data_IF_900849385672
#
_entry.id   IF_900849385672
#
_cell.length_a   1.000
_cell.length_b   1.000
_cell.length_c   1.000
_cell.angle_alpha   90.00
_cell.angle_beta   90.00
_cell.angle_gamma   90.00
#
_symmetry.space_group_name_H-M   'P 1'
#
loop_
_entity.id
_entity.type
_entity.pdbx_description
1 polymer ?
#
# COMPACT_ATOMS: atom_id res chain seq x y z
N UNK A 1 68.49 -61.92 -25.00
CA UNK A 1 69.22 -60.81 -24.56
C UNK A 1 68.88 -59.55 -25.88
N UNK A 2 68.55 -58.61 -25.12
CA UNK A 2 68.32 -57.05 -25.64
C UNK A 2 66.69 -56.97 -26.22
N UNK A 3 65.77 -56.78 -26.42
CA UNK A 3 65.45 -55.13 -26.14
C UNK A 3 65.13 -54.58 -27.17
N UNK A 4 64.24 -53.44 -27.75
CA UNK A 4 63.77 -52.58 -27.55
C UNK A 4 61.99 -52.48 -28.86
N UNK A 5 60.97 -51.57 -28.53
CA UNK A 5 60.93 -50.21 -28.05
C UNK A 5 59.81 -49.74 -28.11
N UNK A 6 58.76 -49.60 -26.97
CA UNK A 6 57.52 -49.39 -26.81
C UNK A 6 57.44 -47.82 -27.25
N UNK A 7 56.37 -47.10 -28.36
CA UNK A 7 56.92 -46.14 -29.05
C UNK A 7 54.83 -45.46 -28.40
N UNK A 8 55.24 -44.78 -27.29
CA UNK A 8 54.34 -43.95 -27.07
C UNK A 8 53.34 -42.89 -27.40
N UNK A 9 51.83 -42.92 -28.38
CA UNK A 9 51.47 -42.33 -28.84
C UNK A 9 50.95 -41.03 -27.89
N UNK A 10 51.10 -40.07 -27.95
CA UNK A 10 50.72 -38.57 -27.17
C UNK A 10 49.55 -38.14 -28.13
N UNK A 11 48.62 -38.18 -27.48
CA UNK A 11 47.00 -37.56 -28.09
C UNK A 11 46.87 -36.16 -27.57
N UNK A 12 46.55 -35.38 -28.06
CA UNK A 12 46.59 -33.78 -27.65
C UNK A 12 44.92 -33.96 -27.22
N UNK A 13 44.72 -33.87 -25.81
CA UNK A 13 43.21 -33.39 -25.39
C UNK A 13 43.11 -31.86 -25.34
N UNK A 14 41.84 -32.24 -26.36
CA UNK A 14 41.21 -30.67 -26.62
C UNK A 14 40.38 -29.96 -25.41
N UNK A 15 40.50 -29.97 -24.78
CA UNK A 15 39.48 -29.14 -23.50
C UNK A 15 38.86 -28.19 -24.44
N UNK A 16 37.58 -28.56 -24.44
CA UNK A 16 36.42 -27.51 -24.89
C UNK A 16 35.55 -26.38 -23.92
N UNK A 17 36.41 -25.60 -23.37
CA UNK A 17 35.53 -24.19 -22.63
C UNK A 17 34.23 -24.25 -23.18
N UNK A 18 33.50 -25.01 -23.01
CA UNK A 18 31.81 -24.27 -23.15
C UNK A 18 31.89 -22.68 -22.07
N UNK A 19 31.93 -21.58 -23.37
CA UNK A 19 31.53 -20.30 -22.18
C UNK A 19 30.28 -20.08 -22.36
N UNK A 20 29.72 -20.92 -21.12
CA UNK A 20 27.88 -20.12 -20.75
C UNK A 20 27.51 -19.09 -21.00
N UNK A 21 27.06 -18.34 -22.12
CA UNK A 21 26.96 -16.75 -22.10
C UNK A 21 25.65 -16.82 -21.20
N UNK A 22 25.36 -16.44 -19.77
CA UNK A 22 24.42 -16.59 -19.17
C UNK A 22 23.55 -15.06 -19.55
N UNK A 23 22.59 -15.17 -20.72
CA UNK A 23 21.96 -14.11 -21.03
C UNK A 23 21.35 -13.63 -19.54
N UNK A 24 21.96 -12.76 -18.97
CA UNK A 24 21.05 -12.21 -17.44
C UNK A 24 19.42 -11.74 -18.14
N UNK A 25 18.90 -11.96 -18.23
CA UNK A 25 17.29 -11.74 -18.70
C UNK A 25 17.43 -10.90 -17.43
N UNK A 26 16.69 -9.41 -17.75
CA UNK A 26 16.93 -8.25 -16.73
C UNK A 26 15.19 -9.18 -15.93
N UNK A 27 14.89 -8.81 -15.08
CA UNK A 27 13.59 -9.42 -14.55
C UNK A 27 12.63 -8.45 -15.36
N UNK A 28 11.40 -8.66 -15.64
CA UNK A 28 10.41 -7.84 -15.83
C UNK A 28 9.86 -7.16 -15.23
N UNK A 29 9.49 -5.45 -15.52
CA UNK A 29 9.40 -4.82 -14.90
C UNK A 29 8.39 -5.03 -13.79
N UNK A 30 8.09 -4.34 -13.01
CA UNK A 30 7.16 -4.31 -11.84
C UNK A 30 5.83 -3.91 -12.61
N UNK A 31 4.39 -4.78 -12.05
CA UNK A 31 3.40 -3.68 -12.80
C UNK A 31 2.47 -4.11 -11.93
N UNK A 32 1.13 -2.86 -11.73
CA UNK A 32 0.20 -3.09 -10.76
C UNK A 32 -1.15 -3.75 -11.12
N UNK A 33 -1.92 -4.84 -10.43
CA UNK A 33 -3.31 -5.07 -11.19
C UNK A 33 -4.09 -4.27 -12.43
N UNK A 34 -4.81 -5.01 -13.04
CA UNK A 34 -4.98 -4.67 -14.57
C UNK A 34 -5.89 -3.61 -14.99
N UNK A 35 -6.92 -3.12 -13.52
CA UNK A 35 -7.33 -1.70 -13.43
C UNK A 35 -7.02 -1.00 -13.41
N UNK A 36 -5.55 -0.26 -13.75
CA UNK A 36 -4.82 0.27 -13.18
C UNK A 36 -4.53 1.15 -14.66
N UNK A 37 -4.40 0.01 -15.38
CA UNK A 37 -4.29 0.66 -16.93
C UNK A 37 -5.27 0.91 -17.14
N UNK A 38 -6.47 1.19 -16.79
CA UNK A 38 -7.56 1.98 -17.11
C UNK A 38 -7.02 3.42 -17.64
N UNK A 39 -7.32 3.81 -19.02
CA UNK A 39 -7.78 5.50 -19.64
C UNK A 39 -8.43 6.28 -19.11
N UNK A 40 -8.20 7.55 -19.43
CA UNK A 40 -9.05 8.84 -18.73
C UNK A 40 -10.31 8.36 -19.16
N UNK A 41 -11.19 8.37 -18.30
CA UNK A 41 -13.11 8.25 -18.97
C UNK A 41 -13.10 9.12 -20.07
N UNK A 42 -13.27 10.33 -19.96
CA UNK A 42 -13.35 11.38 -20.88
C UNK A 42 -12.21 12.45 -20.63
N UNK A 43 -12.44 13.19 -22.27
CA UNK A 43 -11.19 14.40 -21.90
C UNK A 43 -12.32 15.41 -22.26
N UNK A 44 -12.80 16.47 -21.48
CA UNK A 44 -13.57 17.63 -20.94
C UNK A 44 -12.40 18.91 -21.51
N UNK A 45 -13.39 19.39 -22.71
CA UNK A 45 -12.99 20.74 -22.82
C UNK A 45 -13.59 21.90 -21.91
N UNK A 46 -13.25 23.16 -22.06
CA UNK A 46 -13.54 24.67 -21.84
C UNK A 46 -13.54 24.60 -19.96
N UNK A 47 -13.58 26.07 -19.92
CA UNK A 47 -12.85 26.88 -19.13
C UNK A 47 -13.96 26.30 -17.26
N UNK A 48 -12.79 25.90 -16.56
CA UNK A 48 -13.24 24.97 -15.43
C UNK A 48 -13.14 26.13 -14.15
N UNK A 49 -13.73 26.89 -13.27
CA UNK A 49 -13.57 27.73 -12.47
C UNK A 49 -13.01 27.17 -10.72
N UNK A 50 -12.91 25.39 -11.40
CA UNK A 50 -12.31 25.05 -10.44
C UNK A 50 -10.68 24.76 -10.48
N UNK A 51 -9.89 25.85 -9.93
CA UNK A 51 -8.62 26.01 -10.54
C UNK A 51 -7.96 25.23 -9.04
N UNK A 52 -6.46 25.02 -9.27
CA UNK A 52 -5.58 24.67 -8.26
C UNK A 52 -5.89 25.30 -7.19
N UNK A 53 -6.04 24.38 -6.25
CA UNK A 53 -5.92 25.06 -4.66
C UNK A 53 -5.04 25.50 -4.33
N UNK A 54 -4.38 26.19 -3.55
CA UNK A 54 -3.66 26.41 -2.59
C UNK A 54 -2.64 25.31 -2.14
N UNK A 55 -1.40 25.25 -2.77
CA UNK A 55 -0.72 24.48 -2.30
C UNK A 55 0.14 24.29 -0.86
N UNK A 56 -0.57 23.04 -0.53
CA UNK A 56 -0.16 22.94 1.45
C UNK A 56 1.73 22.74 1.12
N UNK A 57 1.83 23.71 2.62
CA UNK A 57 3.38 23.74 2.42
C UNK A 57 4.25 22.51 2.65
N UNK A 58 4.90 22.32 1.88
CA UNK A 58 5.86 21.47 2.40
C UNK A 58 6.40 20.66 3.66
N UNK A 59 6.13 19.88 4.19
CA UNK A 59 6.18 19.61 5.91
C UNK A 59 7.97 18.92 5.72
N UNK A 60 8.79 19.90 5.97
CA UNK A 60 10.44 19.80 6.04
C UNK A 60 10.85 19.88 7.75
N UNK A 61 10.21 20.18 8.54
CA UNK A 61 10.07 19.98 10.57
C UNK A 61 10.32 18.41 10.61
N UNK A 62 10.70 18.52 12.29
CA UNK A 62 11.02 17.37 12.93
C UNK A 62 9.20 16.55 12.93
N UNK A 63 9.38 15.02 12.98
CA UNK A 63 8.10 13.92 12.63
C UNK A 63 8.09 13.88 14.12
N UNK A 64 7.42 14.86 14.91
CA UNK A 64 7.49 14.79 16.29
C UNK A 64 6.05 15.40 16.44
N UNK A 65 4.68 14.36 16.54
CA UNK A 65 3.62 14.23 16.89
C UNK A 65 3.33 13.96 18.21
N UNK A 66 1.96 14.73 18.68
CA UNK A 66 1.45 14.29 19.68
C UNK A 66 0.62 12.58 19.03
N UNK A 67 0.19 11.75 20.13
CA UNK A 67 -0.57 10.43 19.77
C UNK A 67 -2.04 10.82 20.17
N UNK A 68 -2.98 10.60 19.62
CA UNK A 68 -4.34 10.77 19.54
C UNK A 68 -4.71 9.50 21.08
N UNK A 69 -4.40 9.02 21.08
CA UNK A 69 -3.85 7.56 22.73
C UNK A 69 -2.87 8.40 23.45
N UNK A 70 -2.39 9.80 23.49
CA UNK A 70 -2.01 9.79 24.48
C UNK A 70 -2.49 10.12 25.90
N UNK A 71 -1.91 9.26 27.22
CA UNK A 71 -2.39 9.20 28.05
C UNK A 71 -3.30 7.73 28.15
N UNK A 72 -3.45 6.73 27.33
CA UNK A 72 -3.84 5.34 27.09
C UNK A 72 -3.01 4.87 28.08
N UNK A 73 -3.75 3.55 28.81
CA UNK A 73 -2.70 2.55 28.80
C UNK A 73 -2.11 1.50 27.81
N UNK A 74 -1.26 0.93 28.13
CA UNK A 74 -0.75 -0.21 26.77
C UNK A 74 -1.76 -0.70 25.98
N UNK A 75 -2.90 -0.78 25.95
CA UNK A 75 -4.27 -0.99 25.48
C UNK A 75 -3.77 0.04 24.00
N UNK A 76 -3.51 1.57 24.30
CA UNK A 76 -3.93 2.95 23.72
C UNK A 76 -5.45 2.36 22.84
N UNK A 77 -6.29 2.78 23.66
CA UNK A 77 -7.55 2.37 23.45
C UNK A 77 -8.44 3.88 23.60
N UNK A 78 -8.09 4.50 24.37
CA UNK A 78 -8.31 5.75 24.95
C UNK A 78 -8.58 6.95 24.54
N UNK A 79 -9.24 7.60 23.91
CA UNK A 79 -9.41 8.64 22.93
C UNK A 79 -8.77 9.57 24.04
N UNK A 80 -8.05 10.53 23.52
CA UNK A 80 -7.84 12.07 23.68
C UNK A 80 -7.67 13.10 22.64
N UNK A 81 -9.18 13.99 23.05
CA UNK A 81 -9.51 14.69 22.20
C UNK A 81 -8.94 15.72 22.03
N UNK A 82 -8.01 16.49 23.13
CA UNK A 82 -7.24 17.68 22.76
C UNK A 82 -5.69 17.04 21.94
N UNK A 83 -4.92 16.01 22.47
CA UNK A 83 -3.90 15.50 21.90
C UNK A 83 -4.57 15.25 20.35
N UNK A 84 -5.53 14.39 20.32
CA UNK A 84 -6.10 14.44 18.86
C UNK A 84 -6.62 15.71 18.15
N UNK A 85 -6.53 16.54 19.02
CA UNK A 85 -6.91 18.02 18.09
C UNK A 85 -5.60 18.46 17.67
N UNK A 86 -4.98 18.70 18.42
CA UNK A 86 -3.06 18.99 18.56
C UNK A 86 -2.64 18.07 17.44
N UNK A 87 -3.07 16.83 16.96
CA UNK A 87 -2.40 16.05 15.67
C UNK A 87 -2.75 16.31 14.43
N UNK A 88 -4.02 16.70 14.74
CA UNK A 88 -4.56 17.40 13.57
C UNK A 88 -4.11 18.72 13.23
N UNK A 89 -3.96 19.97 13.96
CA UNK A 89 -3.83 21.14 13.64
C UNK A 89 -2.05 20.82 12.85
N UNK A 90 -1.05 19.92 13.73
CA UNK A 90 0.60 19.81 13.60
C UNK A 90 0.41 19.17 12.23
N UNK A 91 -0.75 18.65 11.82
CA UNK A 91 -0.21 17.24 10.21
C UNK A 91 -1.27 17.95 9.37
N UNK A 92 -1.78 18.98 9.20
CA UNK A 92 -2.97 19.61 8.68
C UNK A 92 -2.31 19.63 7.02
N UNK A 93 -1.41 19.77 6.55
CA UNK A 93 -0.82 20.30 5.37
C UNK A 93 -0.41 18.61 5.02
N UNK A 94 0.14 17.79 5.96
CA UNK A 94 0.14 16.14 5.53
C UNK A 94 -0.84 15.49 5.09
N UNK A 95 -2.07 15.98 6.20
CA UNK A 95 -3.57 15.62 5.59
C UNK A 95 -3.73 16.28 4.17
N UNK A 96 -3.27 17.83 3.93
CA UNK A 96 -4.12 18.38 2.60
C UNK A 96 -3.72 17.62 1.70
N UNK A 97 -2.13 17.50 1.67
CA UNK A 97 -1.27 16.70 0.21
C UNK A 97 -1.89 15.06 -0.09
N UNK A 98 -2.12 14.27 0.96
CA UNK A 98 -2.72 13.05 1.14
C UNK A 98 -4.04 13.09 -0.20
N UNK A 99 -4.73 13.90 0.85
CA UNK A 99 -6.23 13.71 0.36
C UNK A 99 -6.44 14.25 -1.15
N UNK A 100 -5.79 15.47 -1.28
CA UNK A 100 -5.32 16.74 -2.61
C UNK A 100 -4.95 15.36 -4.11
N UNK A 101 -4.02 14.86 -3.24
CA UNK A 101 -3.34 13.89 -4.60
C UNK A 101 -4.59 12.92 -4.89
N UNK A 102 -4.88 12.03 -4.19
CA UNK A 102 -6.18 11.00 -4.44
C UNK A 102 -7.32 11.97 -5.15
N UNK A 103 -7.99 13.01 -4.28
CA UNK A 103 -9.10 13.72 -5.14
C UNK A 103 -8.29 13.94 -6.73
N UNK A 104 -7.61 14.81 -6.58
CA UNK A 104 -7.23 15.54 -8.08
C UNK A 104 -6.78 14.52 -9.12
N UNK A 105 -5.77 13.27 -8.79
CA UNK A 105 -6.02 12.28 -9.54
C UNK A 105 -6.98 11.47 -9.79
N UNK A 106 -8.80 11.66 -9.27
CA UNK A 106 -9.40 10.57 -9.54
C UNK A 106 -10.29 11.66 -9.67
N UNK A 107 -10.09 13.14 -9.98
CA UNK A 107 -10.88 14.10 -11.06
C UNK A 107 -10.34 13.71 -12.71
N UNK A 108 -9.02 13.98 -12.50
CA UNK A 108 -8.10 13.83 -13.66
C UNK A 108 -8.50 12.53 -14.64
N UNK A 109 -8.70 11.20 -13.93
CA UNK A 109 -8.84 9.99 -14.41
C UNK A 109 -10.18 10.14 -14.46
N UNK A 110 -11.11 11.27 -14.41
CA UNK A 110 -12.33 11.00 -14.88
C UNK A 110 -12.91 12.08 -15.87
N UNK A 111 -12.38 13.35 -15.86
CA UNK A 111 -12.27 14.36 -16.68
C UNK A 111 -11.34 14.87 -17.78
N UNK A 112 -10.38 14.16 -17.19
CA UNK A 112 -9.04 14.24 -18.61
C UNK A 112 -8.59 15.66 -18.75
N UNK A 113 -8.66 16.76 -17.63
CA UNK A 113 -8.42 18.24 -17.47
C UNK A 113 -7.12 17.93 -17.23
N UNK A 114 -5.87 18.65 -17.68
CA UNK A 114 -4.89 19.06 -18.18
C UNK A 114 -4.96 19.93 -16.71
N UNK A 115 -5.47 20.87 -15.79
CA UNK A 115 -5.15 21.93 -15.22
C UNK A 115 -5.22 20.90 -13.70
N UNK A 116 -5.80 19.63 -13.92
CA UNK A 116 -5.67 18.99 -12.66
C UNK A 116 -4.68 18.11 -12.85
N UNK A 117 -3.76 17.84 -13.80
CA UNK A 117 -2.78 16.98 -13.84
C UNK A 117 -1.59 17.67 -13.38
N UNK A 118 -1.68 19.08 -13.70
CA UNK A 118 -0.47 20.29 -13.91
C UNK A 118 -0.47 20.37 -12.31
N UNK A 119 -1.69 20.50 -12.02
CA UNK A 119 -1.69 20.94 -10.16
C UNK A 119 -1.27 20.11 -9.08
N UNK A 120 -1.66 18.54 -9.49
CA UNK A 120 -1.31 17.58 -8.83
C UNK A 120 0.71 16.92 -9.43
N UNK A 121 1.06 17.54 -10.09
CA UNK A 121 2.13 17.46 -10.49
C UNK A 121 3.29 18.34 -9.96
N UNK A 122 2.80 19.52 -9.96
CA UNK A 122 3.28 20.60 -9.63
C UNK A 122 3.14 20.70 -7.86
N UNK A 123 2.39 19.89 -7.02
CA UNK A 123 2.52 19.66 -5.51
C UNK A 123 3.39 18.53 -5.41
N UNK A 124 3.39 17.71 -5.73
CA UNK A 124 4.47 16.49 -5.63
C UNK A 124 5.73 16.68 -6.06
N UNK A 125 5.60 17.84 -7.32
CA UNK A 125 6.99 18.10 -7.38
C UNK A 125 7.95 19.42 -6.41
N UNK A 126 6.85 20.17 -6.28
CA UNK A 126 7.30 21.21 -5.10
C UNK A 126 7.57 20.04 -3.53
N UNK A 127 6.75 19.33 -3.08
CA UNK A 127 7.01 18.45 -1.73
C UNK A 127 8.45 17.56 -2.11
N UNK A 128 8.54 17.11 -3.08
CA UNK A 128 10.16 16.25 -3.55
C UNK A 128 11.03 17.37 -3.54
N UNK A 129 10.57 18.24 -4.00
CA UNK A 129 12.07 19.22 -4.08
C UNK A 129 12.79 19.87 -2.81
N UNK A 130 11.86 19.99 -1.92
CA UNK A 130 12.22 20.15 -0.55
C UNK A 130 11.91 19.44 0.78
N UNK A 131 12.37 17.89 0.13
CA UNK A 131 12.83 16.77 0.71
C UNK A 131 11.46 16.79 1.71
N UNK A 132 10.73 16.72 1.64
CA UNK A 132 9.22 16.90 2.72
C UNK A 132 9.28 15.52 3.19
N UNK A 133 9.16 15.05 4.49
CA UNK A 133 9.04 13.81 5.36
C UNK A 133 10.42 13.14 5.79
N UNK A 134 11.36 13.84 4.80
CA UNK A 134 12.54 13.50 5.18
C UNK A 134 13.11 13.09 6.90
N UNK A 135 12.53 13.85 7.55
CA UNK A 135 13.22 13.98 8.77
C UNK A 135 13.67 13.10 9.70
N UNK A 136 14.88 12.61 10.04
CA UNK A 136 15.36 11.41 10.95
C UNK A 136 15.14 11.73 12.43
N UNK A 137 14.43 13.09 12.88
CA UNK A 137 13.88 13.34 14.19
C UNK A 137 12.37 12.79 14.11
N UNK A 138 12.06 11.62 14.47
CA UNK A 138 10.66 11.07 14.81
C UNK A 138 10.55 10.44 15.63
N UNK A 139 9.46 10.64 16.45
CA UNK A 139 8.35 9.49 17.30
C UNK A 139 7.90 8.09 16.15
N UNK A 140 6.93 7.52 16.90
CA UNK A 140 5.95 6.02 16.64
C UNK A 140 4.97 7.73 15.57
N UNK A 141 4.34 8.24 15.96
CA UNK A 141 3.18 8.66 15.28
C UNK A 141 3.99 9.73 13.78
N UNK A 142 4.73 10.08 13.91
CA UNK A 142 5.81 11.08 12.82
C UNK A 142 6.23 10.00 11.93
N UNK A 143 7.14 8.49 12.42
CA UNK A 143 7.19 7.80 11.55
C UNK A 143 6.01 6.87 10.14
N UNK A 144 4.87 6.65 11.55
CA UNK A 144 3.39 6.90 10.97
C UNK A 144 2.82 7.52 9.89
N UNK A 145 2.87 8.89 10.24
CA UNK A 145 3.02 9.98 9.25
C UNK A 145 3.57 10.32 7.39
N UNK A 146 4.62 9.69 7.75
CA UNK A 146 5.65 9.54 6.75
C UNK A 146 4.75 8.29 5.32
N UNK A 147 4.78 7.06 6.24
CA UNK A 147 4.43 5.97 5.27
C UNK A 147 2.83 6.24 4.96
N UNK A 148 2.10 6.74 5.47
CA UNK A 148 0.79 7.39 5.19
C UNK A 148 0.56 8.16 4.23
N UNK A 149 1.47 9.25 4.30
CA UNK A 149 1.39 9.68 3.19
C UNK A 149 2.05 9.49 2.07
N UNK A 150 3.22 8.69 1.77
CA UNK A 150 3.45 7.74 0.78
C UNK A 150 2.63 7.01 0.31
N UNK A 151 2.27 6.09 1.11
CA UNK A 151 1.45 5.35 0.38
C UNK A 151 -0.04 5.54 0.04
N UNK A 152 -0.57 6.77 0.58
CA UNK A 152 -1.44 7.65 -0.15
C UNK A 152 -1.33 8.27 -1.86
N UNK A 153 -0.15 8.74 -1.81
CA UNK A 153 0.58 9.86 -2.65
C UNK A 153 1.09 8.44 -3.95
N UNK A 154 2.22 7.45 -3.99
CA UNK A 154 2.76 6.37 -4.51
C UNK A 154 1.09 5.61 -5.01
N UNK A 155 0.03 5.13 -3.96
CA UNK A 155 -1.05 4.69 -4.71
C UNK A 155 -1.76 5.56 -5.64
N UNK A 156 -1.92 6.62 -5.65
CA UNK A 156 -2.69 7.14 -6.53
C UNK A 156 -1.93 7.87 -7.91
N UNK A 157 -0.56 7.85 -7.60
CA UNK A 157 0.54 8.39 -8.91
C UNK A 157 0.36 6.90 -9.87
N UNK A 158 0.22 5.78 -9.27
CA UNK A 158 0.40 4.44 -10.00
C UNK A 158 -1.02 4.87 -11.09
N UNK A 159 -1.89 5.39 -10.73
CA UNK A 159 -3.27 5.29 -11.76
C UNK A 159 -2.55 6.59 -12.94
N UNK A 160 -1.94 7.73 -12.64
CA UNK A 160 -1.49 8.42 -13.73
C UNK A 160 -0.17 7.49 -14.62
N UNK A 161 0.86 6.56 -13.69
CA UNK A 161 1.60 6.18 -14.47
C UNK A 161 1.82 4.88 -15.34
N UNK A 162 0.44 4.14 -15.05
CA UNK A 162 0.34 2.84 -15.62
C UNK A 162 -1.12 3.06 -16.62
N UNK A 163 -1.82 4.23 -16.46
CA UNK A 163 -3.07 4.24 -17.64
C UNK A 163 -2.54 4.23 -19.12
N UNK A 164 -3.54 3.85 -19.88
CA UNK A 164 -3.14 3.75 -21.26
C UNK A 164 -3.40 4.75 -22.41
N UNK A 165 -4.02 5.66 -21.09
CA UNK A 165 -3.73 7.48 -22.07
C UNK A 165 -2.59 8.15 -21.75
N UNK A 166 -1.69 7.59 -21.23
CA UNK A 166 -0.13 7.79 -20.66
C UNK A 166 0.18 9.45 -20.70
N UNK A 167 -0.90 9.77 -19.55
CA UNK A 167 -0.88 11.05 -19.07
C UNK A 167 0.33 11.98 -18.56
N UNK A 168 1.53 11.27 -18.55
CA UNK A 168 2.61 11.27 -18.15
C UNK A 168 3.65 11.55 -19.06
N UNK A 169 3.28 11.25 -20.33
CA UNK A 169 4.59 11.28 -21.40
C UNK A 169 4.78 12.61 -21.36
N UNK A 170 4.46 13.93 -21.59
CA UNK A 170 4.76 15.44 -21.82
C UNK A 170 5.29 15.67 -20.31
N UNK A 171 5.12 15.15 -18.85
CA UNK A 171 5.92 15.05 -17.73
C UNK A 171 6.85 14.16 -17.29
N UNK A 172 7.94 13.88 -17.82
CA UNK A 172 8.66 13.25 -17.66
C UNK A 172 9.56 13.21 -16.93
N UNK A 173 10.52 14.62 -16.80
CA UNK A 173 11.07 15.35 -16.16
C UNK A 173 10.76 15.56 -13.97
N UNK A 174 9.68 15.80 -14.23
CA UNK A 174 8.96 16.07 -13.25
C UNK A 174 8.44 14.74 -12.89
N UNK A 175 7.88 13.65 -13.49
CA UNK A 175 7.75 12.15 -12.97
C UNK A 175 8.72 11.75 -12.20
N UNK A 176 9.95 12.11 -13.26
CA UNK A 176 11.28 11.37 -12.59
C UNK A 176 11.30 11.57 -11.39
N UNK A 177 11.37 13.36 -10.77
CA UNK A 177 11.58 13.86 -9.82
C UNK A 177 10.35 13.71 -8.71
N UNK A 178 9.51 13.64 -8.78
CA UNK A 178 8.44 12.35 -8.08
C UNK A 178 8.74 11.16 -7.33
N UNK A 179 9.40 10.07 -8.72
CA UNK A 179 9.80 9.10 -8.51
C UNK A 179 10.76 8.76 -7.58
N UNK A 180 11.93 9.41 -7.85
CA UNK A 180 12.85 9.63 -6.91
C UNK A 180 12.91 10.08 -5.45
N UNK A 181 11.54 11.28 -5.50
CA UNK A 181 11.56 11.31 -3.34
C UNK A 181 10.78 10.25 -3.34
N UNK A 182 9.70 9.65 -4.10
CA UNK A 182 9.34 8.56 -2.96
C UNK A 182 9.98 7.59 -3.09
N UNK A 183 10.81 6.61 -4.22
CA UNK A 183 11.73 6.00 -3.26
C UNK A 183 13.08 6.44 -2.47
N UNK A 184 13.63 7.55 -2.19
CA UNK A 184 14.40 7.89 -1.15
C UNK A 184 13.17 7.88 0.21
N UNK A 185 11.95 8.36 0.08
CA UNK A 185 10.83 7.97 1.11
C UNK A 185 11.03 6.48 1.65
N UNK A 186 10.12 5.44 0.67
CA UNK A 186 10.41 4.50 0.73
C UNK A 186 11.67 3.40 1.77
N UNK A 187 12.78 3.85 1.21
CA UNK A 187 14.00 3.49 1.59
C UNK A 187 13.75 3.77 3.18
N UNK A 188 14.06 5.04 3.57
CA UNK A 188 13.40 5.21 4.88
C UNK A 188 12.14 4.81 5.52
N UNK A 189 11.23 4.84 4.63
CA UNK A 189 10.09 3.65 5.71
C UNK A 189 10.74 2.40 5.70
N UNK A 190 11.68 1.60 4.72
CA UNK A 190 12.25 0.17 5.41
C UNK A 190 13.05 0.25 6.40
N UNK A 191 13.56 1.51 6.40
CA UNK A 191 14.37 1.56 8.02
C UNK A 191 13.55 1.89 9.03
N UNK A 192 12.07 2.74 8.97
CA UNK A 192 11.55 2.99 9.29
C UNK A 192 10.88 1.54 10.81
N UNK A 193 10.88 0.52 9.85
CA UNK A 193 10.08 -0.81 10.34
C UNK A 193 10.24 -1.92 9.90
N UNK A 194 11.81 -2.00 9.32
CA UNK A 194 12.50 -3.21 9.66
C UNK A 194 12.69 -3.80 10.51
N UNK A 195 12.71 -5.22 10.73
CA UNK A 195 13.19 -6.18 11.86
C UNK A 195 12.66 -5.75 13.18
N UNK A 196 11.43 -5.29 13.04
CA UNK A 196 10.02 -4.80 14.14
C UNK A 196 10.33 -6.54 15.25
N UNK A 197 10.52 -6.35 16.16
CA UNK A 197 9.75 -7.36 17.46
C UNK A 197 8.31 -8.23 16.92
N UNK A 198 8.31 -9.57 16.71
CA UNK A 198 7.00 -9.94 16.34
C UNK A 198 5.88 -9.19 17.46
N UNK A 199 5.93 -8.79 18.49
CA UNK A 199 4.87 -8.35 19.59
C UNK A 199 4.41 -6.53 19.41
N UNK A 200 5.82 -6.02 18.45
CA UNK A 200 5.49 -4.79 18.37
C UNK A 200 5.13 -4.32 16.24
N UNK A 201 5.00 -5.59 15.98
CA UNK A 201 4.69 -5.66 14.42
C UNK A 201 3.25 -6.25 14.59
N UNK A 202 2.37 -4.58 14.27
CA UNK A 202 1.08 -4.42 13.80
C UNK A 202 0.37 -4.43 12.84
N UNK A 203 -0.49 -3.91 12.82
CA UNK A 203 -1.43 -3.28 11.56
C UNK A 203 -0.89 -1.86 10.82
N UNK A 204 0.49 -1.33 11.47
CA UNK A 204 1.18 0.03 11.24
C UNK A 204 2.52 -0.54 10.40
N UNK A 205 2.74 -2.32 10.46
CA UNK A 205 3.99 -2.61 10.16
C UNK A 205 3.20 -2.94 8.63
N UNK A 206 1.90 -3.33 8.61
CA UNK A 206 1.55 -3.61 6.84
C UNK A 206 1.16 -2.60 6.58
N UNK A 207 0.80 -1.28 6.63
CA UNK A 207 0.15 -0.02 6.36
C UNK A 207 1.78 0.40 5.73
N UNK A 208 3.07 -0.17 6.31
CA UNK A 208 4.16 0.46 5.92
C UNK A 208 4.71 -0.55 4.68
N UNK A 209 4.19 -1.99 4.49
CA UNK A 209 4.66 -2.46 3.42
C UNK A 209 3.62 -2.30 2.44
N UNK A 210 2.40 -1.86 2.29
CA UNK A 210 1.41 -1.18 1.82
C UNK A 210 2.22 -0.27 0.80
N UNK A 211 2.78 0.98 1.60
CA UNK A 211 3.33 2.08 0.69
C UNK A 211 4.59 1.46 0.31
N UNK A 212 5.24 0.94 0.89
CA UNK A 212 6.53 0.56 -0.37
C UNK A 212 6.31 -0.56 -1.23
N UNK A 213 5.18 -1.39 -1.20
CA UNK A 213 4.67 -1.90 -2.41
C UNK A 213 4.08 -1.13 -3.55
N UNK A 214 3.48 -0.35 -3.04
CA UNK A 214 2.87 1.07 -4.15
C UNK A 214 4.57 1.63 -4.62
N UNK A 215 4.93 2.24 -3.90
CA UNK A 215 6.16 3.04 -4.03
C UNK A 215 6.81 1.85 -5.66
N UNK A 216 7.20 0.97 -5.01
CA UNK A 216 7.80 -0.49 -5.68
C UNK A 216 7.44 -0.67 -6.97
N UNK A 217 6.34 -0.03 -7.28
CA UNK A 217 5.36 -0.80 -8.11
C UNK A 217 5.85 0.55 -9.25
N UNK A 218 5.41 1.84 -8.86
CA UNK A 218 6.15 3.15 -9.32
C UNK A 218 6.91 3.53 -10.18
N UNK A 219 8.22 2.92 -9.35
CA UNK A 219 9.27 2.83 -9.58
C UNK A 219 10.94 1.85 -9.88
N UNK A 220 9.48 0.76 -10.28
CA UNK A 220 10.41 -0.07 -10.48
C UNK A 220 11.59 -1.10 -9.80
N UNK A 221 11.58 -1.27 -8.51
CA UNK A 221 12.26 -1.18 -6.92
C UNK A 221 12.04 -2.54 -6.59
N UNK A 222 12.57 -3.62 -7.08
CA UNK A 222 12.57 -5.15 -6.80
C UNK A 222 12.84 -5.20 -5.40
N UNK A 223 13.62 -4.70 -4.62
CA UNK A 223 14.12 -4.62 -3.39
C UNK A 223 13.01 -4.31 -2.80
N UNK A 224 12.53 -3.32 -2.81
CA UNK A 224 11.41 -2.95 -2.45
C UNK A 224 9.98 -3.26 -2.27
N UNK A 225 9.71 -3.95 -3.37
CA UNK A 225 9.09 -4.98 -4.02
C UNK A 225 9.31 -6.12 -2.88
N UNK A 226 10.39 -6.96 -2.90
CA UNK A 226 10.84 -7.86 -1.93
C UNK A 226 10.47 -7.83 -0.36
N UNK A 227 10.84 -6.38 -0.03
CA UNK A 227 10.77 -6.54 1.55
C UNK A 227 9.32 -5.99 1.61
N UNK A 228 8.51 -5.64 1.25
CA UNK A 228 6.74 -5.55 1.21
C UNK A 228 6.34 -7.01 1.09
N UNK A 229 6.98 -7.74 0.69
CA UNK A 229 6.33 -8.98 0.57
C UNK A 229 6.64 -9.95 1.65
N UNK A 230 7.89 -9.43 1.99
CA UNK A 230 8.51 -10.05 3.10
C UNK A 230 7.55 -10.07 4.78
N UNK A 231 7.65 -8.74 4.77
CA UNK A 231 6.16 -7.82 5.78
C UNK A 231 5.07 -8.60 5.76
N UNK A 232 4.22 -8.65 4.58
CA UNK A 232 3.14 -9.26 4.25
C UNK A 232 3.18 -11.22 4.91
N UNK A 233 3.98 -11.40 4.70
CA UNK A 233 4.70 -12.68 5.10
C UNK A 233 4.60 -13.05 6.87
N UNK A 234 5.29 -11.66 7.22
CA UNK A 234 5.27 -11.76 9.04
C UNK A 234 3.69 -11.40 9.04
N UNK A 235 3.09 -10.61 8.74
CA UNK A 235 1.83 -10.15 9.32
C UNK A 235 1.12 -11.12 8.54
N UNK A 236 0.57 -12.37 7.68
CA UNK A 236 0.23 -13.59 7.93
C UNK A 236 0.28 -14.66 8.55
N UNK A 237 1.89 -14.63 9.05
CA UNK A 237 2.12 -15.69 9.97
C UNK A 237 1.82 -14.75 11.28
N UNK A 238 1.01 -13.83 11.41
CA UNK A 238 0.53 -13.26 12.94
C UNK A 238 -0.69 -13.81 12.78
N UNK A 239 -1.39 -14.44 11.99
CA UNK A 239 -3.00 -14.62 12.12
C UNK A 239 -3.25 -15.96 12.61
N UNK A 240 -3.16 -16.25 13.64
CA UNK A 240 -3.96 -17.31 14.45
C UNK A 240 -4.37 -17.96 14.14
N UNK A 241 -5.32 -19.78 14.04
CA UNK A 241 -5.62 -20.46 13.38
C UNK A 241 -7.08 -20.30 13.51
N UNK A 242 -7.60 -19.49 14.47
CA UNK A 242 -9.05 -18.87 14.89
C UNK A 242 -9.30 -17.77 13.44
N UNK A 243 -8.16 -16.95 13.05
CA UNK A 243 -8.27 -15.82 12.10
C UNK A 243 -8.00 -14.55 12.73
N UNK A 244 -7.78 -14.61 14.61
CA UNK A 244 -7.24 -13.20 14.83
C UNK A 244 -5.63 -12.85 14.96
N UNK A 245 -5.64 -11.83 14.88
CA UNK A 245 -4.17 -11.08 14.98
C UNK A 245 -4.04 -10.59 16.34
N UNK A 246 -2.96 -11.08 17.26
CA UNK A 246 -2.98 -11.49 19.04
C UNK A 246 -2.40 -9.88 19.21
N UNK A 247 -1.32 -8.92 17.97
CA UNK A 247 -1.71 -7.28 18.58
C UNK A 247 -2.52 -6.81 18.29
N UNK A 248 -3.69 -7.04 17.30
CA UNK A 248 -5.15 -6.31 17.45
C UNK A 248 -5.77 -6.63 18.34
N UNK A 249 -5.88 -8.01 19.00
CA UNK A 249 -6.62 -8.07 20.55
C UNK A 249 -6.30 -7.50 21.54
N UNK A 250 -4.92 -7.01 21.51
CA UNK A 250 -4.59 -6.33 22.49
C UNK A 250 -5.52 -5.16 22.57
N UNK A 251 -5.99 -4.57 21.42
CA UNK A 251 -6.09 -3.09 21.55
C UNK A 251 -7.89 -3.24 21.73
N UNK A 252 -8.59 -3.99 23.07
CA UNK A 252 -9.72 -4.08 24.12
C UNK A 252 -10.68 -3.94 22.93
N UNK A 253 -12.06 -2.80 23.30
CA UNK A 253 -12.87 -2.78 22.65
C UNK A 253 -12.88 -2.62 21.16
N UNK A 254 -11.64 -1.92 20.74
CA UNK A 254 -11.33 -1.58 19.30
C UNK A 254 -10.61 -2.64 18.88
N UNK A 255 -10.66 -4.02 18.98
CA UNK A 255 -9.97 -5.46 18.46
C UNK A 255 -10.49 -5.47 17.21
N UNK A 256 -12.19 -5.76 17.23
CA UNK A 256 -12.85 -5.92 15.57
C UNK A 256 -12.32 -4.68 14.76
N UNK A 257 -12.15 -3.52 15.22
CA UNK A 257 -12.01 -2.58 14.54
C UNK A 257 -10.44 -2.76 14.07
N UNK A 258 -9.85 -2.93 14.53
CA UNK A 258 -8.17 -3.25 14.60
C UNK A 258 -7.65 -4.05 13.53
N UNK A 259 -8.50 -5.38 13.47
CA UNK A 259 -8.39 -6.34 12.41
C UNK A 259 -8.96 -5.88 11.34
N UNK A 260 -10.31 -5.52 10.72
CA UNK A 260 -10.43 -4.78 9.87
C UNK A 260 -9.70 -3.77 8.97
N UNK A 261 -8.86 -2.79 10.07
CA UNK A 261 -8.28 -1.96 9.63
C UNK A 261 -6.67 -2.37 9.26
N UNK A 262 -6.08 -3.98 9.70
CA UNK A 262 -5.39 -4.87 8.77
C UNK A 262 -5.58 -5.12 7.75
N UNK A 263 -6.57 -5.21 7.16
CA UNK A 263 -7.14 -6.19 5.98
C UNK A 263 -6.80 -5.14 4.45
N UNK A 264 -6.93 -3.89 4.52
CA UNK A 264 -6.81 -2.95 3.26
C UNK A 264 -5.44 -3.14 2.69
N UNK A 265 -4.25 -2.74 3.60
CA UNK A 265 -2.86 -2.83 3.54
C UNK A 265 -2.50 -4.28 2.85
N UNK A 266 -2.91 -5.27 2.90
CA UNK A 266 -2.73 -6.81 3.28
C UNK A 266 -2.86 -7.41 1.75
N UNK A 267 -4.50 -7.06 1.52
CA UNK A 267 -4.53 -7.32 0.35
C UNK A 267 -4.62 -6.84 -1.19
N UNK A 268 -4.34 -5.15 -0.59
CA UNK A 268 -4.12 -4.63 -2.24
C UNK A 268 -2.33 -5.72 -2.21
N UNK A 269 -1.25 -5.61 -0.58
CA UNK A 269 -0.18 -6.34 -1.09
C UNK A 269 -0.06 -7.64 -2.06
N UNK A 270 -1.36 -8.62 -1.47
CA UNK A 270 -1.01 -9.92 -2.22
C UNK A 270 -1.59 -9.99 -3.39
N UNK A 271 -2.37 -8.59 -3.98
CA UNK A 271 -2.94 -8.08 -5.10
C UNK A 271 -1.80 -7.71 -6.06
N UNK A 272 -1.12 -7.28 -5.29
CA UNK A 272 -0.15 -6.47 -6.24
C UNK A 272 0.74 -7.61 -6.58
N UNK A 273 1.40 -8.38 -5.24
CA UNK A 273 2.10 -9.28 -5.08
C UNK A 273 1.89 -10.72 -6.41
N UNK A 274 0.23 -10.94 -6.86
CA UNK A 274 -0.06 -11.92 -7.70
C UNK A 274 0.47 -11.37 -8.97
N UNK A 275 -0.19 -10.54 -9.30
CA UNK A 275 0.70 -9.76 -10.99
C UNK A 275 1.60 -9.94 -11.12
N UNK A 276 2.68 -9.86 -10.28
CA UNK A 276 3.99 -10.08 -10.18
C UNK A 276 4.92 -11.34 -10.10
N UNK A 277 3.96 -12.10 -9.98
CA UNK A 277 4.44 -13.60 -10.11
C UNK A 277 4.63 -14.54 -8.63
N UNK A 278 4.00 -14.10 -7.78
CA UNK A 278 4.41 -13.99 -6.27
C UNK A 278 2.64 -14.43 -6.02
N UNK A 279 2.51 -15.77 -5.54
CA UNK A 279 1.04 -15.88 -4.73
C UNK A 279 1.24 -15.92 -3.57
N UNK A 280 0.57 -14.85 -2.79
CA UNK A 280 0.69 -14.90 -1.38
C UNK A 280 -1.00 -15.71 -0.57
N UNK A 281 -1.53 -16.04 -1.94
CA UNK A 281 -2.74 -16.52 -0.93
C UNK A 281 -2.52 -17.37 0.06
N UNK A 282 -2.26 -18.67 -0.36
CA UNK A 282 -1.94 -19.94 0.30
C UNK A 282 -0.64 -19.27 1.66
N UNK A 283 -0.09 -18.16 1.38
CA UNK A 283 0.59 -18.06 3.09
C UNK A 283 -0.17 -18.64 4.47
N UNK A 284 0.71 -19.49 5.25
CA UNK A 284 -0.10 -19.56 6.46
C UNK A 284 -1.34 -20.30 6.22
N UNK A 285 -1.57 -21.38 5.72
CA UNK A 285 -2.92 -21.76 5.69
C UNK A 285 -3.90 -21.07 5.16
N UNK A 286 -3.82 -20.19 4.18
CA UNK A 286 -4.95 -18.97 4.16
C UNK A 286 -5.29 -17.93 4.82
N UNK A 287 -3.71 -17.18 5.70
CA UNK A 287 -3.94 -16.50 6.77
C UNK A 287 -5.12 -15.05 6.19
N UNK A 288 -4.83 -14.92 4.98
CA UNK A 288 -5.42 -13.01 4.77
C UNK A 288 -6.77 -13.77 4.48
N UNK A 289 -7.29 -14.87 3.71
CA UNK A 289 -8.92 -15.93 4.17
C UNK A 289 -9.65 -15.34 5.33
N UNK A 290 -8.52 -16.61 6.07
CA UNK A 290 -9.01 -16.66 7.43
C UNK A 290 -9.72 -15.38 8.40
N UNK A 291 -8.90 -14.39 8.25
CA UNK A 291 -8.53 -12.85 9.20
C UNK A 291 -9.59 -12.27 8.36
N UNK A 292 -10.15 -12.07 6.73
CA UNK A 292 -11.34 -11.58 6.68
C UNK A 292 -12.32 -12.21 6.81
N UNK A 293 -12.72 -13.70 6.32
CA UNK A 293 -13.85 -14.29 7.66
C UNK A 293 -14.01 -13.94 8.67
N UNK A 294 -12.66 -13.70 9.52
CA UNK A 294 -13.08 -13.69 10.90
C UNK A 294 -13.33 -12.03 10.80
N UNK A 295 -12.89 -11.51 10.56
CA UNK A 295 -13.80 -10.39 10.71
C UNK A 295 -15.28 -9.91 9.97
N UNK A 296 -15.63 -10.81 8.79
CA UNK A 296 -17.42 -10.31 8.49
C UNK A 296 -18.03 -10.96 9.50
N UNK A 297 -17.40 -12.34 9.78
CA UNK A 297 -18.01 -13.03 11.01
C UNK A 297 -18.33 -11.49 12.44
N UNK A 298 -17.59 -11.52 12.92
CA UNK A 298 -17.27 -10.43 13.80
C UNK A 298 -17.91 -9.04 13.55
N UNK A 299 -18.26 -8.77 12.63
CA UNK A 299 -19.17 -7.56 11.99
C UNK A 299 -20.85 -8.47 12.08
N UNK A 300 -21.08 -9.43 11.57
CA UNK A 300 -22.34 -9.97 11.91
C UNK A 300 -22.46 -10.08 13.55
N UNK A 301 -21.83 -10.76 13.96
CA UNK A 301 -21.60 -11.17 15.42
C UNK A 301 -20.47 -11.03 16.74
N UNK A 302 -20.50 -9.46 16.66
CA UNK A 302 -19.56 -8.63 17.65
C UNK A 302 -19.09 -10.02 18.89
N UNK A 303 -19.57 -10.52 19.62
CA UNK A 303 -19.89 -11.78 20.83
C UNK A 303 -18.56 -12.16 20.55
N UNK A 304 -18.21 -12.57 19.13
CA UNK A 304 -17.46 -13.80 18.81
C UNK A 304 -15.77 -12.51 19.19
N UNK A 305 -15.68 -12.09 19.35
CA UNK A 305 -14.57 -10.73 19.42
C UNK A 305 -14.21 -10.42 20.93
N UNK A 306 -15.47 -10.70 22.22
CA UNK A 306 -16.13 -10.17 23.23
C UNK A 306 -15.87 -11.49 23.57
N UNK A 307 -15.94 -12.89 23.42
CA UNK A 307 -15.35 -14.04 24.11
C UNK A 307 -14.08 -14.15 24.18
N UNK A 308 -13.57 -13.74 23.23
CA UNK A 308 -11.59 -14.17 23.06
C UNK A 308 -11.11 -13.06 23.54
N UNK A 309 -11.38 -11.42 23.70
CA UNK A 309 -10.50 -10.38 24.31
C UNK A 309 -11.51 -9.96 26.32
N UNK A 310 -12.76 -10.67 26.11
CA UNK A 310 -13.38 -10.15 27.43
C UNK A 310 -13.96 -8.62 27.56
N UNK A 311 -14.20 -7.88 26.48
CA UNK A 311 -14.17 -6.66 25.98
C UNK A 311 -15.30 -6.49 25.19
N UNK A 312 -16.37 -5.87 25.19
CA UNK A 312 -17.63 -5.30 24.23
C UNK A 312 -16.97 -4.44 23.09
N UNK A 313 -17.19 -4.76 21.92
CA UNK A 313 -16.40 -4.06 21.02
C UNK A 313 -17.07 -2.87 20.40
N UNK A 314 -16.53 -1.71 20.05
CA UNK A 314 -16.90 -0.30 19.60
C UNK A 314 -17.21 -0.73 18.16
N UNK A 315 -18.03 -0.72 17.79
CA UNK A 315 -18.69 -0.89 16.23
C UNK A 315 -18.58 0.73 15.38
N UNK A 316 -18.32 1.90 15.97
CA UNK A 316 -18.21 2.66 15.48
C UNK A 316 -18.19 2.90 13.73
N UNK A 317 -16.36 2.42 14.00
CA UNK A 317 -15.57 2.60 12.77
C UNK A 317 -15.92 1.23 11.68
N UNK A 318 -16.68 0.55 12.20
CA UNK A 318 -17.67 -0.98 11.20
C UNK A 318 -18.73 -0.44 10.77
N UNK A 319 -19.20 0.37 11.08
CA UNK A 319 -20.62 1.32 10.29
C UNK A 319 -20.03 2.18 9.02
N UNK A 320 -18.78 2.45 8.69
CA UNK A 320 -18.27 3.29 8.07
C UNK A 320 -17.96 2.54 6.60
N UNK A 321 -18.91 2.09 5.45
CA UNK A 321 -18.81 1.49 4.23
C UNK A 321 -17.10 1.61 3.37
N UNK A 322 -16.43 2.66 3.74
CA UNK A 322 -14.99 2.98 2.79
C UNK A 322 -14.19 2.02 3.92
N UNK A 323 -14.78 1.82 5.12
CA UNK A 323 -13.43 0.79 5.71
C UNK A 323 -13.32 -0.01 5.14
N UNK A 324 -14.38 -0.96 4.48
CA UNK A 324 -14.43 -2.48 4.17
C UNK A 324 -14.23 -2.03 2.44
N UNK A 325 -13.26 -0.82 1.93
CA UNK A 325 -12.46 -0.88 0.75
C UNK A 325 -11.59 -2.38 0.29
N UNK A 326 -11.00 -3.38 1.36
CA UNK A 326 -10.78 -4.28 0.99
C UNK A 326 -11.35 -5.73 0.36
N UNK A 327 -12.68 -5.24 0.38
CA UNK A 327 -13.11 -6.37 -0.27
C UNK A 327 -12.59 -6.22 -1.54
N UNK A 328 -12.43 -5.00 -2.66
CA UNK A 328 -11.98 -4.96 -3.62
C UNK A 328 -10.64 -6.00 -4.32
N UNK A 329 -9.37 -5.64 -3.64
CA UNK A 329 -8.60 -6.56 -3.77
C UNK A 329 -8.95 -8.11 -3.11
N UNK A 330 -9.56 -8.03 -2.09
CA UNK A 330 -9.54 -9.55 -1.50
C UNK A 330 -10.73 -10.59 -2.65
N UNK A 331 -12.19 -9.74 -3.14
CA UNK A 331 -12.47 -10.56 -3.90
C UNK A 331 -12.10 -10.76 -5.52
N UNK A 332 -11.05 -10.51 -5.55
CA UNK A 332 -10.32 -10.41 -6.60
C UNK A 332 -9.41 -11.54 -6.27
N UNK A 333 -8.60 -11.82 -5.39
CA UNK A 333 -7.33 -12.78 -5.34
C UNK A 333 -8.52 -14.20 -4.85
N UNK A 334 -9.91 -13.75 -4.07
CA UNK A 334 -10.70 -15.32 -3.92
C UNK A 334 -11.78 -15.23 -4.22
N UNK A 335 -12.37 -16.38 -4.18
CA UNK A 335 -14.39 -16.42 -4.96
C UNK A 335 -14.63 -16.10 -3.39
N UNK A 336 -15.22 -14.91 -3.56
CA UNK A 336 -16.42 -14.52 -2.39
C UNK A 336 -17.67 -15.33 -2.55
N UNK A 337 -18.24 -15.31 -1.62
CA UNK A 337 -19.54 -15.73 -1.09
C UNK A 337 -20.46 -14.77 -1.65
N UNK A 338 -21.95 -14.74 -2.50
CA UNK A 338 -22.42 -14.31 -2.60
C UNK A 338 -23.22 -12.88 -2.17
N UNK A 339 -23.28 -13.61 -0.94
CA UNK A 339 -23.46 -12.87 0.66
C UNK A 339 -22.80 -11.75 0.76
N UNK A 340 -21.31 -11.76 0.54
CA UNK A 340 -20.54 -11.22 0.40
C UNK A 340 -19.98 -10.35 -0.56
N UNK A 341 -20.19 -10.60 -1.37
CA UNK A 341 -20.59 -9.82 -2.79
C UNK A 341 -21.59 -9.03 -2.60
N UNK A 342 -22.89 -9.77 -2.44
CA UNK A 342 -24.29 -8.68 -2.38
C UNK A 342 -23.86 -7.23 -1.13
N UNK A 343 -23.38 -7.56 0.14
CA UNK A 343 -22.52 -6.78 0.73
C UNK A 343 -21.87 -5.88 0.58
N UNK A 344 -20.91 -6.28 -0.40
CA UNK A 344 -19.67 -5.27 -1.46
C UNK A 344 -20.46 -3.98 -2.21
N UNK A 345 -21.34 -5.24 -2.90
CA UNK A 345 -22.07 -4.09 -3.86
C UNK A 345 -22.77 -3.24 -3.23
N UNK A 346 -23.49 -3.50 -2.75
CA UNK A 346 -24.26 -1.93 -1.23
C UNK A 346 -23.64 -1.15 -0.98
N UNK A 347 -21.90 -1.35 -0.48
CA UNK A 347 -21.05 -0.52 0.21
C UNK A 347 -20.19 0.38 -0.56
N UNK A 348 -20.21 -0.04 -1.94
CA UNK A 348 -19.52 0.36 -3.01
C UNK A 348 -20.33 1.96 -3.67
N UNK A 349 -19.45 2.88 -4.43
CA UNK A 349 -18.13 2.85 -4.78
C UNK A 349 -17.01 2.96 -3.42
N UNK A 350 -16.09 2.30 -3.30
CA UNK A 350 -15.37 2.71 -2.16
C UNK A 350 -14.04 3.39 -2.66
N UNK A 351 -13.97 4.62 -1.88
CA UNK A 351 -13.09 5.99 -2.67
C UNK A 351 -12.17 6.07 -0.81
N UNK A 352 -11.29 6.02 -0.92
CA UNK A 352 -10.20 5.90 0.00
C UNK A 352 -8.45 6.36 -0.61
N UNK A 353 -8.41 7.15 -0.19
CA UNK A 353 -7.15 8.34 0.12
C UNK A 353 -5.79 7.60 -0.27
N UNK A 354 -5.51 6.82 1.53
CA UNK A 354 -4.99 6.21 1.51
C UNK A 354 -4.48 4.44 0.71
N UNK A 355 -5.59 4.10 -0.13
CA UNK A 355 -5.47 2.84 -0.87
C UNK A 355 -5.20 3.86 -2.43
N UNK A 356 -4.89 4.97 -2.97
CA UNK A 356 -4.91 6.00 -4.06
C UNK A 356 -5.94 6.41 -4.71
N UNK A 357 -7.43 6.38 -3.50
CA UNK A 357 -8.92 6.52 -4.21
C UNK A 357 -9.65 5.92 -4.35
N UNK A 358 -10.41 5.27 -5.54
CA UNK A 358 -11.60 5.01 -6.06
C UNK A 358 -11.11 3.73 -6.82
N UNK A 359 -10.70 2.55 -5.41
CA UNK A 359 -10.98 1.36 -5.60
C UNK A 359 -11.83 0.30 -5.99
N UNK A 360 -13.10 0.41 -6.31
CA UNK A 360 -14.32 0.07 -6.96
C UNK A 360 -13.61 0.49 -8.62
N UNK A 361 -13.21 1.58 -8.75
CA UNK A 361 -12.65 1.91 -9.88
C UNK A 361 -11.55 1.06 -10.45
N UNK A 362 -11.06 0.71 -9.89
CA UNK A 362 -9.89 -0.43 -10.41
C UNK A 362 -10.09 -2.05 -10.10
N UNK A 363 -10.84 -2.16 -9.57
CA UNK A 363 -10.77 -3.23 -9.28
C UNK A 363 -12.38 -3.70 -9.71
N UNK A 364 -13.60 -3.51 -9.63
CA UNK A 364 -14.81 -3.41 -9.96
C UNK A 364 -15.64 -2.57 -11.14
N UNK A 365 -14.83 -1.78 -12.24
CA UNK A 365 -15.96 -0.95 -12.73
C UNK A 365 -17.07 -0.96 -13.42
N UNK A 366 -17.69 -2.20 -13.37
CA UNK A 366 -18.93 -2.26 -13.47
C UNK A 366 -19.96 -1.80 -12.91
N UNK A 367 -19.49 -1.51 -11.42
CA UNK A 367 -20.40 -1.07 -10.34
C UNK A 367 -19.30 0.04 -9.72
N UNK A 368 -18.23 1.11 -10.22
CA UNK A 368 -18.13 2.24 -9.82
C UNK A 368 -19.26 3.10 -10.50
N UNK A 369 -20.63 3.01 -9.51
CA UNK A 369 -21.69 3.77 -10.25
C UNK A 369 -21.51 5.53 -9.42
N UNK A 370 -21.47 6.37 -10.36
CA UNK A 370 -21.72 8.19 -10.20
C UNK A 370 -20.06 8.17 -10.05
N UNK A 371 -19.14 8.55 -11.65
CA UNK A 371 -18.50 8.92 -11.91
C UNK A 371 -18.87 10.31 -11.99
#
# INVERSE_FOLDING_TARGET
MQSKDLKRLLIPSLLGLAIVTGSAQAAAPLRPPQGYYAPVDKFKSGDNSEGCDAMPAPYTGALQFRSKYEGSDKARATLNVQSEQAFRDTTADITKIERGTSKRVMQFMRDGRPEQLDCTLAWLSAWAQADALMSKDFNHTGKSMRKWALGSMASAYLRLKFSDSHPLATHQEQAQKIEAWFSKMADQVVSDWDNLPLDKTNNHSYWAAWSVMATAVATNRRDLFDWAVKEYKVGANQVDADGFLPNELKRQQRALAYHNYALPPLAMIASFAQVNGVDLRQENHEALKRLGERVLAGVKDPDTFEKKNGKEQDMTDLKVDSKFAWLEPYCSLYTCAPDVLERKHKMQPFKTFRLGGDLTKVYDPAHAKGS
#
